data_IF_538967026353
#
_entry.id   IF_538967026353
#
_cell.length_a   1.000
_cell.length_b   1.000
_cell.length_c   1.000
_cell.angle_alpha   90.00
_cell.angle_beta   90.00
_cell.angle_gamma   90.00
#
_symmetry.space_group_name_H-M   'P 1'
#
loop_
_entity.id
_entity.type
_entity.pdbx_description
1 polymer ?
#
# COMPACT_ATOMS: atom_id res chain seq x y z
N UNK A 1 36.69 45.66 20.34
CA UNK A 1 35.15 46.00 21.45
C UNK A 1 33.97 45.25 20.21
N UNK A 2 33.21 44.79 21.01
CA UNK A 2 32.34 43.54 20.23
C UNK A 2 31.34 45.01 20.13
N UNK A 3 30.70 45.30 18.52
CA UNK A 3 29.82 45.98 18.23
C UNK A 3 28.20 46.18 18.77
N UNK A 4 27.96 47.19 19.57
CA UNK A 4 26.39 47.06 20.03
C UNK A 4 25.18 45.89 19.22
N UNK A 5 25.16 46.41 17.98
CA UNK A 5 24.67 45.37 17.08
C UNK A 5 24.59 44.14 16.96
N UNK A 6 25.83 43.33 17.71
CA UNK A 6 25.84 41.97 17.79
C UNK A 6 24.74 41.77 19.28
N UNK A 7 24.43 42.32 20.10
CA UNK A 7 24.04 42.45 20.96
C UNK A 7 21.92 42.47 20.89
N UNK A 8 21.89 43.38 19.87
CA UNK A 8 20.33 43.44 19.40
C UNK A 8 20.28 42.19 18.30
N UNK A 9 21.15 41.72 17.32
CA UNK A 9 20.78 40.44 16.27
C UNK A 9 20.44 39.11 17.48
N UNK A 10 21.56 39.13 18.36
CA UNK A 10 21.41 38.17 19.35
C UNK A 10 19.62 38.01 20.05
N UNK A 11 19.14 39.13 20.45
CA UNK A 11 18.43 39.23 21.49
C UNK A 11 17.20 38.86 20.24
N UNK A 12 16.85 39.01 18.66
CA UNK A 12 15.88 39.70 18.04
C UNK A 12 15.78 37.43 17.54
N UNK A 13 17.02 37.28 17.55
CA UNK A 13 16.75 34.82 17.24
C UNK A 13 17.19 34.81 18.50
N UNK A 14 16.98 35.24 19.78
CA UNK A 14 16.31 34.46 21.19
C UNK A 14 14.57 34.32 21.23
N UNK A 15 14.48 35.75 20.10
CA UNK A 15 12.80 35.69 20.46
C UNK A 15 12.52 34.86 19.49
N UNK A 16 12.70 34.78 17.58
CA UNK A 16 12.27 34.15 17.05
C UNK A 16 12.54 32.93 17.07
N UNK A 17 13.35 32.23 17.83
CA UNK A 17 12.82 30.57 17.96
C UNK A 17 12.18 30.22 19.38
N UNK A 18 11.89 31.47 20.31
CA UNK A 18 11.04 31.11 21.31
C UNK A 18 9.56 31.30 20.44
N UNK A 19 9.71 32.26 19.90
CA UNK A 19 8.03 32.32 19.01
C UNK A 19 7.74 30.99 18.01
N UNK A 20 9.05 30.90 16.92
CA UNK A 20 8.99 29.99 16.11
C UNK A 20 9.43 28.26 16.20
N UNK A 21 9.46 28.08 17.35
CA UNK A 21 9.75 26.95 18.14
C UNK A 21 8.40 26.52 18.48
N UNK A 22 7.72 26.81 19.21
CA UNK A 22 6.47 27.13 19.53
C UNK A 22 5.33 26.52 18.32
N UNK A 23 5.67 27.96 17.99
CA UNK A 23 4.98 27.62 16.48
C UNK A 23 4.72 27.02 15.54
N UNK A 24 5.87 26.42 15.60
CA UNK A 24 6.05 25.10 14.50
C UNK A 24 5.60 24.06 15.13
N UNK A 25 5.62 23.47 16.53
CA UNK A 25 4.92 22.76 17.09
C UNK A 25 3.26 22.88 16.92
N UNK A 26 2.77 24.25 17.47
CA UNK A 26 1.49 24.13 17.39
C UNK A 26 1.04 24.13 15.61
N UNK A 27 1.62 24.87 14.41
CA UNK A 27 1.36 24.17 13.11
C UNK A 27 0.94 22.93 12.79
N UNK A 28 2.04 21.97 13.56
CA UNK A 28 1.94 20.85 13.31
C UNK A 28 1.04 19.94 13.94
N UNK A 29 0.74 20.52 15.25
CA UNK A 29 -0.30 20.12 16.17
C UNK A 29 -1.68 19.97 15.33
N UNK A 30 -1.97 21.57 14.99
CA UNK A 30 -2.97 21.75 14.13
C UNK A 30 -2.99 20.69 12.69
N UNK A 31 -1.86 21.17 12.04
CA UNK A 31 -2.09 19.87 11.15
C UNK A 31 -2.60 18.66 11.53
N UNK A 32 -2.02 17.93 12.60
CA UNK A 32 -2.23 16.43 13.12
C UNK A 32 -3.48 16.40 13.58
N UNK A 33 -4.58 17.58 14.00
CA UNK A 33 -5.47 17.73 15.00
C UNK A 33 -7.00 17.79 13.46
N UNK A 34 -6.32 18.80 12.30
CA UNK A 34 -7.09 18.42 11.40
C UNK A 34 -7.35 17.61 10.25
N UNK A 35 -5.99 16.90 10.55
CA UNK A 35 -5.83 14.99 10.00
C UNK A 35 -6.31 13.75 11.11
N UNK A 36 -6.92 14.08 12.13
CA UNK A 36 -7.06 13.14 13.05
C UNK A 36 -8.85 13.08 12.73
N UNK A 37 -9.21 14.51 12.12
CA UNK A 37 -10.40 13.65 11.40
C UNK A 37 -10.79 12.27 10.49
N UNK A 38 -9.70 12.37 9.92
CA UNK A 38 -9.77 11.01 9.25
C UNK A 38 -9.64 10.00 9.94
N UNK A 39 -9.69 9.78 11.75
CA UNK A 39 -9.32 8.65 11.79
C UNK A 39 -10.64 7.55 11.74
N UNK A 40 -12.01 8.21 11.49
CA UNK A 40 -12.97 7.77 11.72
C UNK A 40 -13.65 7.01 10.14
N UNK A 41 -12.78 8.21 9.22
CA UNK A 41 -12.53 7.99 7.48
C UNK A 41 -11.89 6.96 7.46
N UNK A 42 -10.72 6.69 8.40
CA UNK A 42 -9.97 5.12 8.45
C UNK A 42 -10.53 4.18 8.88
N UNK A 43 -11.01 4.01 10.04
CA UNK A 43 -12.28 2.72 10.54
C UNK A 43 -13.33 2.57 9.68
N UNK A 44 -13.82 3.94 8.68
CA UNK A 44 -14.40 3.34 7.58
C UNK A 44 -14.62 2.72 6.10
N UNK A 45 -12.67 3.18 6.02
CA UNK A 45 -11.89 2.65 4.45
C UNK A 45 -11.78 1.17 5.02
N UNK A 46 -11.11 1.00 5.99
CA UNK A 46 -10.80 -0.32 5.94
C UNK A 46 -12.15 -1.19 6.52
N UNK A 47 -12.97 -0.69 6.58
CA UNK A 47 -14.20 -1.88 6.83
C UNK A 47 -14.93 -1.62 5.30
N UNK A 48 -14.92 -0.76 4.40
CA UNK A 48 -15.17 -0.80 2.59
C UNK A 48 -14.04 -1.89 2.23
N UNK A 49 -12.40 -1.82 2.47
CA UNK A 49 -11.53 -2.88 2.27
C UNK A 49 -12.02 -3.97 2.59
N UNK A 50 -11.93 -4.14 3.82
CA UNK A 50 -12.60 -5.49 4.27
C UNK A 50 -13.44 -5.92 3.40
N UNK A 51 -14.83 -5.03 3.84
CA UNK A 51 -16.05 -5.55 2.89
C UNK A 51 -15.80 -6.22 1.08
N UNK A 52 -14.88 -5.68 0.44
CA UNK A 52 -14.03 -5.41 -0.63
C UNK A 52 -13.51 -7.04 -1.10
N UNK A 53 -12.39 -7.26 -0.40
CA UNK A 53 -12.33 -8.15 0.28
C UNK A 53 -13.24 -10.16 0.48
N UNK A 54 -13.54 -9.54 1.07
CA UNK A 54 -14.94 -10.82 1.48
C UNK A 54 -15.55 -10.88 0.03
N UNK A 55 -16.17 -10.20 -0.69
CA UNK A 55 -16.71 -10.09 -2.07
C UNK A 55 -15.73 -10.81 -2.96
N UNK A 56 -14.57 -10.45 -2.86
CA UNK A 56 -13.53 -10.89 -3.84
C UNK A 56 -13.02 -12.46 -3.26
N UNK A 57 -13.55 -12.97 -2.30
CA UNK A 57 -13.22 -14.41 -1.97
C UNK A 57 -14.43 -14.87 -2.30
N UNK A 58 -15.41 -14.43 -2.50
CA UNK A 58 -16.98 -15.12 -2.82
C UNK A 58 -16.73 -15.57 -4.05
N UNK A 59 -16.48 -14.59 -4.98
CA UNK A 59 -15.91 -14.37 -6.21
C UNK A 59 -15.19 -15.73 -6.64
N UNK A 60 -13.62 -15.86 -6.32
CA UNK A 60 -12.69 -16.71 -5.96
C UNK A 60 -13.30 -18.60 -5.78
N UNK A 61 -14.02 -18.44 -5.21
CA UNK A 61 -15.01 -19.66 -5.12
C UNK A 61 -15.73 -19.84 -6.17
N UNK A 62 -16.20 -19.21 -7.01
CA UNK A 62 -16.94 -19.06 -8.28
C UNK A 62 -16.32 -19.42 -9.19
N UNK A 63 -15.11 -19.07 -9.14
CA UNK A 63 -13.80 -19.09 -10.72
C UNK A 63 -13.30 -20.50 -10.10
N UNK A 64 -13.14 -21.07 -8.74
CA UNK A 64 -12.59 -22.14 -8.47
C UNK A 64 -13.68 -23.02 -8.89
N UNK A 65 -14.85 -23.09 -8.80
CA UNK A 65 -15.58 -24.16 -9.53
C UNK A 65 -15.85 -24.34 -10.68
N UNK A 66 -15.57 -22.97 -11.50
CA UNK A 66 -15.79 -22.68 -13.21
C UNK A 66 -14.72 -24.01 -13.64
N UNK A 67 -13.68 -23.14 -13.20
CA UNK A 67 -11.64 -23.81 -13.65
C UNK A 67 -12.05 -25.46 -13.23
N UNK A 68 -12.75 -25.74 -12.05
CA UNK A 68 -12.81 -27.10 -11.71
C UNK A 68 -13.54 -27.88 -12.31
N UNK A 69 -14.92 -27.39 -13.06
CA UNK A 69 -15.38 -28.13 -14.17
C UNK A 69 -15.19 -28.19 -15.58
N UNK A 70 -14.53 -27.17 -15.75
CA UNK A 70 -13.44 -26.75 -17.32
C UNK A 70 -12.48 -27.62 -17.17
N UNK A 71 -11.53 -27.60 -15.99
CA UNK A 71 -10.25 -28.52 -16.23
C UNK A 71 -10.12 -29.38 -14.77
N UNK A 72 -10.07 -30.73 -14.35
CA UNK A 72 -10.13 -31.25 -13.20
C UNK A 72 -9.24 -30.86 -12.49
N UNK A 73 -7.81 -31.03 -13.35
CA UNK A 73 -6.43 -31.28 -12.81
C UNK A 73 -5.91 -29.77 -12.34
N UNK A 74 -6.41 -28.63 -12.37
CA UNK A 74 -5.72 -27.48 -12.39
C UNK A 74 -5.35 -26.77 -11.17
N UNK A 75 -5.72 -27.65 -9.75
CA UNK A 75 -5.03 -27.39 -8.81
C UNK A 75 -3.64 -28.16 -8.41
N UNK A 76 -3.56 -29.12 -9.19
CA UNK A 76 -1.81 -29.70 -9.63
C UNK A 76 -1.09 -28.51 -10.46
N UNK A 77 -1.50 -28.04 -11.71
CA UNK A 77 -0.91 -27.32 -12.22
C UNK A 77 -0.14 -25.98 -11.56
N UNK A 78 -1.46 -25.28 -10.83
CA UNK A 78 -0.55 -24.11 -9.92
C UNK A 78 0.02 -24.38 -8.70
N UNK A 79 -0.11 -25.76 -8.31
CA UNK A 79 0.71 -26.04 -7.29
C UNK A 79 2.26 -26.77 -7.47
N UNK A 80 2.42 -26.82 -8.75
CA UNK A 80 3.50 -27.32 -9.19
C UNK A 80 4.91 -26.64 -9.10
N UNK A 81 5.70 -26.73 -8.31
CA UNK A 81 7.04 -25.71 -8.62
C UNK A 81 7.72 -25.29 -9.73
N UNK A 82 7.17 -26.55 -10.60
CA UNK A 82 7.68 -26.23 -12.18
C UNK A 82 7.06 -25.95 -13.21
N UNK A 83 6.98 -25.14 -13.86
CA UNK A 83 5.68 -24.82 -14.69
C UNK A 83 6.12 -25.77 -16.08
N UNK A 84 5.82 -27.01 -16.22
CA UNK A 84 5.75 -27.89 -17.30
C UNK A 84 4.41 -27.23 -18.03
N UNK A 85 4.61 -26.47 -18.73
CA UNK A 85 4.22 -25.82 -19.81
C UNK A 85 4.62 -26.39 -20.57
N UNK A 86 4.18 -27.50 -21.72
CA UNK A 86 4.10 -27.88 -23.08
C UNK A 86 5.30 -28.80 -23.60
N UNK A 87 6.22 -29.37 -22.76
CA UNK A 87 6.68 -30.73 -23.45
C UNK A 87 6.21 -31.41 -24.33
N UNK A 88 4.82 -31.76 -23.50
CA UNK A 88 4.04 -32.54 -24.70
C UNK A 88 3.55 -32.51 -25.88
N UNK A 89 3.16 -31.14 -25.71
CA UNK A 89 2.06 -30.51 -26.88
C UNK A 89 3.42 -29.95 -28.00
N UNK A 90 4.29 -29.40 -27.33
CA UNK A 90 5.60 -29.51 -28.30
C UNK A 90 6.28 -30.39 -28.94
N UNK A 91 6.57 -31.69 -28.23
CA UNK A 91 6.66 -32.49 -28.71
C UNK A 91 5.95 -33.53 -29.68
N UNK A 92 4.48 -33.06 -29.26
CA UNK A 92 3.38 -33.20 -30.32
C UNK A 92 3.72 -33.05 -31.51
N UNK A 93 3.68 -31.16 -31.79
CA UNK A 93 3.73 -30.60 -33.13
C UNK A 93 4.94 -30.90 -33.62
N UNK A 94 6.49 -31.22 -33.10
CA UNK A 94 7.23 -31.68 -33.78
C UNK A 94 7.49 -33.32 -34.38
N UNK A 95 6.30 -34.01 -33.99
CA UNK A 95 6.15 -35.39 -34.17
C UNK A 95 5.10 -35.16 -35.96
N UNK A 96 4.73 -33.96 -35.79
CA UNK A 96 3.32 -34.06 -37.25
C UNK A 96 4.25 -33.38 -38.03
N UNK A 97 5.52 -32.77 -37.81
CA UNK A 97 6.14 -31.55 -38.85
C UNK A 97 7.31 -32.35 -39.63
N UNK A 98 7.66 -33.64 -39.38
CA UNK A 98 9.16 -34.32 -39.33
C UNK A 98 8.31 -35.69 -40.20
#
# INVERSE_FOLDING_TARGET
>A
MLPAWFFLFVLAVVAIVFIGLPWLVFHFVTRWKTAATLTHSDERLLEEMYALARRMDERVATVERIVAADNPHWREIANDPAPTITEDTRQETLRRIK
#
